data_IF_213639870430
#
_entry.id   IF_213639870430
#
_cell.length_a   1.000
_cell.length_b   1.000
_cell.length_c   1.000
_cell.angle_alpha   90.00
_cell.angle_beta   90.00
_cell.angle_gamma   90.00
#
_symmetry.space_group_name_H-M   'P 1'
#
loop_
_entity.id
_entity.type
_entity.pdbx_description
1 polymer ?
#
# COMPACT_ATOMS: atom_id res chain seq x y z
N UNK A 1 4.83 -36.23 -25.31
CA UNK A 1 4.86 -36.01 -24.14
C UNK A 1 3.50 -35.89 -23.70
N UNK A 2 3.45 -36.77 -22.94
CA UNK A 2 1.85 -35.81 -21.83
C UNK A 2 1.97 -34.75 -21.29
N UNK A 3 1.22 -33.93 -21.61
CA UNK A 3 1.62 -32.49 -20.67
C UNK A 3 1.57 -33.00 -19.25
N UNK A 4 2.35 -32.66 -18.84
CA UNK A 4 2.64 -32.33 -17.26
C UNK A 4 1.56 -32.09 -16.80
N UNK A 5 0.03 -32.43 -16.01
CA UNK A 5 -0.59 -32.24 -15.83
C UNK A 5 -0.11 -31.28 -14.23
N UNK A 6 0.09 -29.82 -14.43
CA UNK A 6 0.21 -28.89 -13.36
C UNK A 6 -0.68 -29.60 -12.17
N UNK A 7 -0.10 -30.28 -11.53
CA UNK A 7 -0.86 -30.51 -9.96
C UNK A 7 -1.21 -29.45 -9.41
N UNK A 8 -2.34 -28.74 -8.95
CA UNK A 8 -2.73 -27.76 -7.86
C UNK A 8 -2.44 -28.25 -6.41
N UNK A 9 -1.30 -27.16 -6.10
CA UNK A 9 -0.57 -27.73 -5.17
C UNK A 9 -1.46 -27.02 -3.49
N UNK A 10 -1.21 -27.55 -2.08
CA UNK A 10 -1.68 -26.85 -1.63
C UNK A 10 -1.34 -25.48 -1.11
N UNK A 11 -0.65 -24.81 -1.49
CA UNK A 11 -0.34 -23.39 -1.86
C UNK A 11 -1.50 -23.20 -2.83
N UNK A 12 -1.83 -23.38 -3.66
CA UNK A 12 -2.54 -22.94 -4.88
C UNK A 12 -4.37 -22.87 -4.45
N UNK A 13 -4.72 -23.95 -3.97
CA UNK A 13 -5.80 -24.18 -3.81
C UNK A 13 -6.48 -23.95 -2.30
N UNK A 14 -5.44 -23.99 -0.98
CA UNK A 14 -5.71 -23.51 0.19
C UNK A 14 -4.40 -23.01 0.78
N UNK A 15 -4.60 -21.78 0.53
CA UNK A 15 -3.49 -20.59 1.36
C UNK A 15 -3.35 -20.65 2.32
N UNK A 16 -4.70 -20.60 3.24
CA UNK A 16 -3.82 -20.73 5.11
C UNK A 16 -3.78 -22.13 5.30
N UNK A 17 -4.36 -22.99 5.10
CA UNK A 17 -3.45 -24.16 5.28
C UNK A 17 -2.71 -24.05 4.75
N UNK A 18 -2.02 -24.06 3.72
CA UNK A 18 -0.57 -23.82 3.60
C UNK A 18 0.22 -23.18 4.55
N UNK A 19 -0.27 -22.14 4.72
CA UNK A 19 0.37 -21.08 6.07
C UNK A 19 0.73 -21.94 7.23
N UNK A 20 -1.04 -22.77 7.66
CA UNK A 20 -0.35 -23.02 8.70
C UNK A 20 0.61 -24.48 8.95
N UNK A 21 0.73 -24.93 7.90
CA UNK A 21 1.76 -26.32 7.46
C UNK A 21 2.95 -25.70 7.91
N UNK A 22 3.49 -23.93 6.63
CA UNK A 22 4.72 -24.06 6.67
C UNK A 22 5.03 -23.63 7.91
N UNK A 23 4.16 -22.73 9.13
CA UNK A 23 4.45 -22.59 10.68
C UNK A 23 4.80 -23.29 11.50
N UNK A 24 3.96 -25.07 11.00
CA UNK A 24 4.77 -26.11 12.29
C UNK A 24 5.54 -26.25 11.86
N UNK A 25 5.73 -26.65 10.24
CA UNK A 25 7.20 -27.07 9.97
C UNK A 25 8.32 -25.97 10.24
N UNK A 26 8.25 -24.49 10.81
CA UNK A 26 9.31 -23.40 10.82
C UNK A 26 9.60 -23.91 12.52
N UNK A 27 8.42 -24.46 13.39
CA UNK A 27 8.28 -24.21 14.62
C UNK A 27 9.08 -25.72 15.07
N UNK A 28 8.47 -26.83 14.41
CA UNK A 28 9.08 -28.13 14.84
C UNK A 28 10.86 -27.86 14.30
N UNK A 29 11.19 -27.06 13.52
CA UNK A 29 13.17 -26.88 13.21
C UNK A 29 12.58 -28.00 11.74
N UNK A 30 11.62 -28.30 11.22
CA UNK A 30 11.51 -29.07 9.81
C UNK A 30 12.12 -28.46 8.77
N UNK A 31 12.86 -27.72 8.53
CA UNK A 31 12.96 -27.00 7.61
C UNK A 31 13.24 -27.72 6.16
N UNK A 32 13.70 -28.96 5.98
CA UNK A 32 13.75 -29.83 4.45
C UNK A 32 12.67 -29.51 3.85
N UNK A 33 11.45 -29.96 4.33
CA UNK A 33 9.79 -29.91 3.88
C UNK A 33 9.68 -28.47 3.47
N UNK A 34 9.99 -27.00 3.95
CA UNK A 34 9.34 -25.99 3.76
C UNK A 34 9.12 -25.77 2.36
N UNK A 35 8.41 -25.32 1.64
CA UNK A 35 8.45 -24.43 0.67
C UNK A 35 8.49 -23.67 0.41
N UNK A 36 9.83 -23.46 0.02
CA UNK A 36 11.10 -22.38 0.05
C UNK A 36 10.47 -21.11 -0.73
N UNK A 37 10.39 -21.83 -2.13
CA UNK A 37 10.05 -20.80 -3.09
C UNK A 37 8.89 -20.20 -2.96
N UNK A 38 7.59 -21.01 -2.67
CA UNK A 38 6.22 -19.97 -2.31
C UNK A 38 6.33 -19.17 -1.57
N UNK A 39 7.23 -20.05 0.10
CA UNK A 39 7.32 -18.59 1.66
C UNK A 39 7.96 -17.44 0.86
N UNK A 40 9.34 -17.39 0.45
CA UNK A 40 9.59 -16.22 -0.77
C UNK A 40 8.91 -15.56 -1.35
N UNK A 41 8.20 -15.90 -2.55
CA UNK A 41 6.89 -15.11 -2.95
C UNK A 41 6.06 -14.27 -1.77
N UNK A 42 5.28 -15.29 -0.71
CA UNK A 42 4.54 -14.66 0.04
C UNK A 42 5.38 -13.54 1.13
N UNK A 43 6.55 -14.16 1.37
CA UNK A 43 7.12 -12.84 1.93
C UNK A 43 7.20 -11.50 1.09
N UNK A 44 7.42 -11.61 0.02
CA UNK A 44 7.69 -10.26 -1.13
C UNK A 44 6.81 -9.55 -1.26
N UNK A 45 5.49 -10.58 -1.74
CA UNK A 45 3.92 -9.59 -1.48
C UNK A 45 3.79 -8.84 -0.27
N UNK A 46 4.32 -9.97 0.87
CA UNK A 46 3.99 -8.89 1.86
C UNK A 46 4.44 -7.41 2.21
N UNK A 47 6.01 -7.97 1.94
CA UNK A 47 6.89 -6.70 1.88
C UNK A 47 6.65 -5.32 0.93
N UNK A 48 6.09 -6.05 -0.33
CA UNK A 48 5.12 -5.07 -1.55
C UNK A 48 4.29 -3.83 -1.24
N UNK A 49 3.11 -4.69 -0.29
CA UNK A 49 2.45 -4.63 0.07
C UNK A 49 2.36 -3.25 1.13
N UNK A 50 3.38 -3.10 1.80
CA UNK A 50 3.81 -1.90 2.81
C UNK A 50 4.11 -0.85 2.36
N UNK A 51 4.53 -0.72 1.05
CA UNK A 51 5.12 -0.19 -0.40
C UNK A 51 3.72 0.38 -0.93
N UNK A 52 3.13 -0.54 -1.34
CA UNK A 52 1.99 0.31 -1.58
C UNK A 52 0.90 1.16 -0.96
N UNK A 53 0.91 0.39 0.33
CA UNK A 53 0.05 1.44 1.37
C UNK A 53 0.73 2.67 1.60
N UNK A 54 2.10 2.91 1.93
CA UNK A 54 2.64 4.26 1.57
C UNK A 54 2.09 5.14 0.72
N UNK A 55 2.39 4.36 -0.42
CA UNK A 55 1.65 5.25 -1.52
C UNK A 55 0.43 5.85 -1.80
N UNK A 56 -0.26 4.73 -1.59
CA UNK A 56 -1.94 5.16 -1.51
C UNK A 56 -2.21 6.12 -0.60
N UNK A 57 -2.37 5.82 0.82
CA UNK A 57 -2.65 6.40 1.80
C UNK A 57 -1.83 8.09 1.21
N UNK A 58 -0.21 8.26 0.77
CA UNK A 58 0.38 9.44 0.49
C UNK A 58 -0.76 10.26 -0.51
N UNK A 59 -1.13 9.50 -1.44
CA UNK A 59 -2.09 10.10 -2.35
C UNK A 59 -3.01 10.42 -1.93
N UNK A 60 -4.30 9.79 -1.34
CA UNK A 60 -5.29 10.56 -0.17
C UNK A 60 -4.78 11.58 0.40
N UNK A 61 -3.61 11.25 1.24
CA UNK A 61 -3.11 13.11 1.75
C UNK A 61 -2.97 13.90 1.07
N UNK A 62 -2.18 14.07 0.42
CA UNK A 62 -2.65 15.03 -0.56
C UNK A 62 -3.40 15.17 -1.33
N UNK A 63 -4.43 14.43 -2.14
CA UNK A 63 -5.49 14.66 -2.48
C UNK A 63 -6.52 15.93 -1.60
N UNK A 64 -6.33 15.31 -0.30
CA UNK A 64 -7.18 16.30 0.94
C UNK A 64 -6.90 17.57 1.20
N UNK A 65 -5.37 17.50 1.40
CA UNK A 65 -4.44 19.08 1.67
C UNK A 65 -5.09 19.91 0.06
N UNK A 66 -4.70 19.31 -0.75
CA UNK A 66 -5.05 20.17 -1.88
C UNK A 66 -6.79 20.94 -2.09
N UNK A 67 -7.37 19.46 -1.99
CA UNK A 67 -9.13 20.17 -1.83
C UNK A 67 -9.11 21.42 -0.46
N UNK A 68 -8.81 20.57 0.35
CA UNK A 68 -8.61 21.73 1.48
C UNK A 68 -8.22 23.09 1.64
N UNK A 69 -7.05 23.05 1.00
CA UNK A 69 -6.35 24.20 0.92
C UNK A 69 -7.16 25.30 -0.19
N UNK A 70 -7.04 24.94 -1.50
CA UNK A 70 -7.82 24.83 -2.72
C UNK A 70 -9.30 25.65 -3.27
N UNK A 71 -9.75 24.32 -2.34
CA UNK A 71 -11.24 24.09 -3.09
C UNK A 71 -12.46 25.04 -2.10
N UNK A 72 -13.04 26.05 -2.35
CA UNK A 72 -14.00 26.72 -1.49
C UNK A 72 -15.12 26.09 -1.18
N UNK A 73 -15.05 24.93 -0.41
CA UNK A 73 -16.25 24.69 0.14
C UNK A 73 -16.52 23.48 1.08
N UNK A 74 -16.64 24.81 2.38
CA UNK A 74 -17.20 25.10 3.47
C UNK A 74 -17.35 23.91 4.20
N UNK A 75 -18.82 23.13 3.61
CA UNK A 75 -19.37 22.30 4.17
C UNK A 75 -18.57 20.89 4.09
N UNK A 76 -17.66 21.08 3.50
CA UNK A 76 -16.98 19.77 3.11
C UNK A 76 -15.30 19.83 3.64
N UNK A 77 -15.11 20.89 4.71
CA UNK A 77 -13.85 21.05 5.26
C UNK A 77 -13.70 19.93 5.92
N UNK A 78 -14.54 19.92 7.12
CA UNK A 78 -14.83 19.25 8.48
C UNK A 78 -13.99 17.31 7.76
N UNK A 79 -14.92 16.78 6.79
CA UNK A 79 -14.72 15.73 6.57
C UNK A 79 -13.10 15.79 5.54
N UNK A 80 -12.41 16.83 4.99
CA UNK A 80 -11.17 16.67 4.33
C UNK A 80 -10.21 16.70 5.53
N UNK A 81 -10.17 17.16 6.34
CA UNK A 81 -9.75 17.41 8.07
C UNK A 81 -9.13 15.95 8.76
N UNK A 82 -10.60 15.25 8.78
CA UNK A 82 -10.42 13.77 9.48
C UNK A 82 -10.06 13.26 8.88
N UNK A 83 -9.79 12.88 7.49
CA UNK A 83 -9.33 12.27 6.59
C UNK A 83 -8.08 12.88 6.25
N UNK A 84 -7.72 13.94 6.20
CA UNK A 84 -5.89 14.50 6.59
C UNK A 84 -5.31 13.80 7.88
N UNK A 85 -6.07 14.33 9.00
CA UNK A 85 -5.46 13.32 10.31
C UNK A 85 -5.46 12.03 10.08
N UNK A 86 -6.13 11.36 9.44
CA UNK A 86 -6.20 9.67 9.84
C UNK A 86 -5.31 9.36 9.14
N UNK A 87 -4.65 9.95 7.64
CA UNK A 87 -4.10 9.54 6.73
C UNK A 87 -2.52 9.93 7.65
N UNK A 88 -2.25 11.08 8.18
CA UNK A 88 -0.89 11.37 8.63
C UNK A 88 -1.02 10.26 9.55
N UNK A 89 -2.00 9.79 10.57
CA UNK A 89 -1.63 9.29 11.70
C UNK A 89 -1.51 8.06 10.97
N UNK A 90 -1.72 7.11 10.23
CA UNK A 90 -1.49 5.57 9.56
C UNK A 90 -0.05 5.74 9.25
N UNK A 91 -0.02 6.80 8.39
CA UNK A 91 1.72 6.83 7.37
C UNK A 91 2.47 7.02 8.73
N UNK A 92 1.98 7.64 9.62
CA UNK A 92 3.13 8.00 10.54
C UNK A 92 3.62 6.36 11.38
N UNK A 93 2.17 5.75 11.77
CA UNK A 93 2.40 4.30 12.00
C UNK A 93 3.18 3.15 11.58
N UNK A 94 3.46 3.15 9.87
CA UNK A 94 3.48 2.25 8.71
C UNK A 94 4.96 2.94 9.13
N UNK A 95 5.52 4.07 8.91
CA UNK A 95 7.06 4.50 9.25
C UNK A 95 7.80 4.25 10.08
N UNK A 96 7.09 4.70 11.27
CA UNK A 96 7.49 3.99 12.50
C UNK A 96 8.02 3.13 13.03
N UNK A 97 6.92 1.29 12.36
CA UNK A 97 7.17 0.40 12.42
C UNK A 97 8.51 -0.39 11.34
N UNK A 98 8.57 0.64 10.25
CA UNK A 98 9.80 0.25 9.62
C UNK A 98 10.25 1.49 8.66
N UNK A 99 10.68 2.19 9.29
CA UNK A 99 11.72 3.45 9.31
C UNK A 99 12.53 3.33 7.92
N UNK A 100 12.84 2.14 7.42
CA UNK A 100 13.81 1.91 5.98
C UNK A 100 12.30 2.11 4.74
N UNK A 101 11.22 2.46 5.31
CA UNK A 101 9.76 2.84 4.10
C UNK A 101 9.95 4.23 4.07
N UNK A 102 10.83 4.95 4.52
CA UNK A 102 10.82 7.20 5.10
C UNK A 102 11.67 6.99 3.27
N UNK A 103 12.79 6.43 2.99
CA UNK A 103 13.02 6.87 1.43
C UNK A 103 12.51 6.56 0.81
N UNK A 104 11.06 5.29 0.60
CA UNK A 104 10.06 5.52 -0.15
C UNK A 104 9.18 6.18 -0.48
N UNK A 105 8.75 6.48 1.19
CA UNK A 105 7.64 7.54 0.76
C UNK A 105 8.57 9.02 0.29
N UNK A 106 9.83 9.33 0.74
CA UNK A 106 10.15 11.00 -0.20
C UNK A 106 10.55 10.18 -1.69
N UNK A 107 10.42 9.42 -2.17
CA UNK A 107 10.85 9.03 -3.49
C UNK A 107 9.29 9.03 -4.27
N UNK A 108 8.54 8.61 -3.57
CA UNK A 108 7.24 8.81 -4.28
C UNK A 108 6.42 9.62 -4.38
N UNK A 109 6.58 10.49 -3.36
CA UNK A 109 6.06 12.04 -3.48
C UNK A 109 5.78 12.68 -4.34
N UNK A 110 6.86 13.28 -5.70
CA UNK A 110 6.38 13.43 -6.53
C UNK A 110 5.68 13.07 -7.76
N UNK A 111 5.75 11.75 -7.68
CA UNK A 111 5.00 10.81 -8.75
C UNK A 111 2.82 10.73 -8.44
N UNK A 112 3.25 10.70 -6.62
CA UNK A 112 2.06 10.53 -6.33
C UNK A 112 1.10 12.00 -6.84
N UNK A 113 2.44 12.93 -6.12
CA UNK A 113 1.94 14.25 -6.19
C UNK A 113 1.15 14.73 -8.06
N UNK A 114 1.96 14.42 -8.77
CA UNK A 114 1.63 14.55 -9.98
C UNK A 114 0.23 13.97 -9.94
N UNK A 115 0.07 12.52 -10.29
CA UNK A 115 -0.89 11.93 -9.93
C UNK A 115 -2.64 12.41 -9.71
N UNK A 116 -2.59 12.89 -8.26
CA UNK A 116 -3.44 13.46 -7.51
C UNK A 116 -4.23 14.95 -8.24
N UNK A 117 -2.94 15.58 -8.55
CA UNK A 117 -3.07 16.91 -9.35
C UNK A 117 -3.94 16.83 -10.64
N UNK A 118 -3.59 15.69 -11.47
CA UNK A 118 -4.55 15.66 -12.55
C UNK A 118 -5.87 15.33 -12.15
N UNK A 119 -6.23 14.68 -10.89
CA UNK A 119 -7.35 13.77 -10.38
C UNK A 119 -8.23 15.40 -10.19
N UNK A 120 -7.40 15.91 -9.41
CA UNK A 120 -8.17 17.14 -8.42
C UNK A 120 -8.60 18.27 -9.64
N UNK A 121 -7.86 18.80 -11.07
CA UNK A 121 -7.66 19.09 -11.47
C UNK A 121 -9.07 18.73 -12.70
N UNK A 122 -9.32 17.67 -12.57
CA UNK A 122 -10.15 17.42 -13.66
C UNK A 122 -11.85 17.71 -12.57
N UNK A 123 -11.73 16.95 -11.46
CA UNK A 123 -12.99 16.81 -10.65
C UNK A 123 -13.28 18.02 -10.22
N UNK A 124 -12.60 19.16 -9.81
CA UNK A 124 -12.53 20.67 -9.58
C UNK A 124 -12.07 21.90 -10.36
N UNK A 125 -12.46 21.53 -11.45
CA UNK A 125 -11.83 22.27 -12.34
C UNK A 125 -12.09 23.84 -12.29
N UNK A 126 -12.85 24.22 -11.78
CA UNK A 126 -13.08 25.55 -11.33
C UNK A 126 -12.29 26.45 -10.51
N UNK A 127 -11.51 25.11 -9.66
CA UNK A 127 -10.79 25.86 -9.11
C UNK A 127 -9.35 26.30 -9.21
N UNK A 128 -8.44 26.80 -8.66
CA UNK A 128 -7.00 26.62 -9.27
C UNK A 128 -5.52 25.92 -8.24
N UNK A 129 -5.06 25.16 -9.38
CA UNK A 129 -4.50 24.18 -8.00
C UNK A 129 -2.82 24.43 -8.44
N UNK A 130 -1.95 24.77 -7.71
CA UNK A 130 -0.70 25.01 -8.20
C UNK A 130 0.30 24.05 -8.56
N UNK A 131 1.06 24.22 -9.19
CA UNK A 131 1.83 23.45 -10.57
C UNK A 131 2.84 22.92 -9.34
N UNK A 132 3.47 23.11 -8.36
CA UNK A 132 4.33 22.54 -7.32
C UNK A 132 4.01 22.55 -5.83
N UNK A 133 3.99 21.65 -5.50
CA UNK A 133 4.14 21.22 -3.40
C UNK A 133 4.82 22.50 -3.22
#
# INVERSE_FOLDING_TARGET
MTQAMVKQTLYDYDLNLWLETVISQLRSGDLQNVDIENLIEELEGLAGRDKREVASRLKTLIEHILKRCYVDMPNEFRGWEVTIRTQRFELEQILEQSPSLKRHFVESFDKCFKFVLEDVRSDYSQYPFPDTW
#
